data_IF_434002297693
#
_entry.id   IF_434002297693
#
_cell.length_a   1.000
_cell.length_b   1.000
_cell.length_c   1.000
_cell.angle_alpha   90.00
_cell.angle_beta   90.00
_cell.angle_gamma   90.00
#
_symmetry.space_group_name_H-M   'P 1'
#
loop_
_entity.id
_entity.type
_entity.pdbx_description
1 polymer ?
#
# COMPACT_ATOMS: atom_id res chain seq x y z
N UNK A 1 -23.85 6.48 8.74
CA UNK A 1 -22.57 7.22 7.78
C UNK A 1 -21.49 5.90 8.32
N UNK A 2 -20.82 5.40 7.59
CA UNK A 2 -19.85 4.73 7.67
C UNK A 2 -18.48 6.12 7.74
N UNK A 3 -18.10 5.79 8.96
CA UNK A 3 -16.85 6.92 9.23
C UNK A 3 -16.00 6.53 8.23
N UNK A 4 -14.81 7.03 7.06
CA UNK A 4 -13.80 6.57 6.87
C UNK A 4 -12.72 7.11 7.33
N UNK A 5 -11.89 6.29 8.10
CA UNK A 5 -10.76 6.17 8.75
C UNK A 5 -9.62 6.14 8.01
N UNK A 6 -8.90 7.28 7.29
CA UNK A 6 -7.59 7.14 6.82
C UNK A 6 -6.45 5.60 7.51
N UNK A 7 -6.15 5.09 6.41
CA UNK A 7 -5.72 3.78 7.09
C UNK A 7 -3.79 4.28 6.64
N UNK A 8 -2.90 4.04 7.07
CA UNK A 8 -1.95 4.29 7.06
C UNK A 8 -0.71 3.01 6.88
N UNK A 9 -0.11 2.55 5.37
CA UNK A 9 0.55 1.63 5.28
C UNK A 9 1.79 2.05 5.07
N UNK A 10 2.84 1.21 6.22
CA UNK A 10 4.07 2.02 6.09
C UNK A 10 5.04 0.32 5.44
N UNK A 11 5.94 0.83 4.74
CA UNK A 11 6.49 -0.50 3.90
C UNK A 11 7.83 -0.11 3.86
N UNK A 12 8.87 -0.70 4.99
CA UNK A 12 10.60 -0.51 4.96
C UNK A 12 11.08 -1.95 4.27
N UNK A 13 11.73 -1.17 3.26
CA UNK A 13 12.43 -0.99 2.49
C UNK A 13 14.06 -0.85 2.61
N UNK A 14 15.33 -2.10 2.26
CA UNK A 14 16.41 -2.26 2.16
C UNK A 14 17.04 -2.57 0.82
N UNK A 15 18.10 -0.94 0.47
CA UNK A 15 18.45 -1.11 -0.54
C UNK A 15 19.92 -1.49 -0.68
N UNK A 16 20.62 -2.27 -0.23
CA UNK A 16 21.71 -2.93 -0.53
C UNK A 16 22.61 -2.05 -1.47
N UNK A 17 22.31 -1.85 -2.80
CA UNK A 17 22.86 -1.25 -3.62
C UNK A 17 23.35 0.31 -3.39
N UNK A 18 22.83 0.73 -2.46
CA UNK A 18 22.80 2.27 -2.73
C UNK A 18 23.60 2.74 -1.41
N UNK A 19 24.32 1.92 -0.13
CA UNK A 19 25.35 1.66 0.84
C UNK A 19 24.14 2.36 2.19
N UNK A 20 22.79 2.72 1.85
CA UNK A 20 21.74 2.82 2.73
C UNK A 20 21.24 2.02 3.32
N UNK A 21 21.40 2.17 4.81
CA UNK A 21 20.73 1.11 6.21
C UNK A 21 19.47 1.62 6.04
N UNK A 22 18.81 1.29 5.14
CA UNK A 22 17.39 1.42 5.03
C UNK A 22 16.57 2.70 4.98
N UNK A 23 15.14 2.28 4.90
CA UNK A 23 14.45 3.41 4.16
C UNK A 23 12.95 2.71 4.56
N UNK A 24 12.21 3.45 4.10
CA UNK A 24 10.65 3.40 4.67
C UNK A 24 9.50 4.52 3.72
N UNK A 25 8.81 3.58 2.50
CA UNK A 25 7.77 4.32 2.33
C UNK A 25 6.70 4.38 3.28
N UNK A 26 6.40 5.52 3.14
CA UNK A 26 4.37 5.54 4.36
C UNK A 26 3.90 6.41 3.04
N UNK A 27 3.01 5.56 2.79
CA UNK A 27 1.69 5.43 1.86
C UNK A 27 0.53 5.93 2.86
N UNK A 28 -0.47 7.13 2.92
CA UNK A 28 -2.11 6.99 2.81
C UNK A 28 -2.84 7.03 2.35
N UNK A 29 -3.61 5.98 2.49
CA UNK A 29 -4.96 5.86 1.84
C UNK A 29 -6.42 5.79 2.50
N UNK A 30 -7.45 6.14 1.54
CA UNK A 30 -8.80 6.01 2.16
C UNK A 30 -9.35 4.30 2.11
N UNK A 31 -9.47 3.54 2.40
CA UNK A 31 -10.10 2.39 2.35
C UNK A 31 -11.95 2.61 2.42
N UNK A 32 -13.00 2.20 1.93
CA UNK A 32 -14.15 2.30 1.99
C UNK A 32 -14.87 0.86 0.97
N UNK A 33 -15.29 0.18 1.97
CA UNK A 33 -16.20 -1.06 1.59
C UNK A 33 -17.33 -0.66 0.20
N UNK A 34 -17.22 -0.88 -0.32
CA UNK A 34 -18.11 -0.60 -1.87
C UNK A 34 -18.89 -1.65 -2.18
N UNK A 35 -18.69 -2.75 -1.57
CA UNK A 35 -19.57 -4.16 -2.14
C UNK A 35 -19.12 -5.06 -1.14
N UNK A 36 -20.27 -6.45 -1.07
CA UNK A 36 -19.35 -7.57 -0.29
C UNK A 36 -18.36 -8.00 -0.45
N UNK A 37 -16.91 -8.14 -1.02
CA UNK A 37 -15.74 -8.41 -0.63
C UNK A 37 -15.24 -7.47 -1.48
N UNK A 38 -15.69 -5.98 -1.84
CA UNK A 38 -14.55 -4.88 -2.38
C UNK A 38 -14.43 -4.12 -1.75
N UNK A 39 -13.75 -3.22 -1.82
CA UNK A 39 -12.88 -1.96 -0.85
C UNK A 39 -12.41 -1.37 -2.15
N UNK A 40 -12.93 0.25 -2.11
CA UNK A 40 -12.13 1.14 -2.87
C UNK A 40 -11.20 1.42 -2.51
N UNK A 41 -10.16 2.04 -2.64
CA UNK A 41 -8.83 2.73 -2.28
C UNK A 41 -8.53 4.11 -2.85
N UNK A 42 -8.42 4.71 -2.21
CA UNK A 42 -8.16 6.47 -2.33
C UNK A 42 -6.79 7.14 -1.91
N UNK A 43 -5.90 6.98 -2.89
CA UNK A 43 -4.43 7.66 -2.68
C UNK A 43 -4.84 9.07 -1.75
N UNK A 44 -4.06 9.34 -0.93
CA UNK A 44 -4.06 10.88 0.29
C UNK A 44 -2.44 11.52 -0.08
N UNK A 45 -1.48 10.62 0.08
CA UNK A 45 -0.13 11.30 -0.25
C UNK A 45 0.87 10.14 0.12
N UNK A 46 2.14 10.11 0.18
CA UNK A 46 2.87 9.20 0.15
C UNK A 46 4.40 10.52 0.78
N UNK A 47 5.02 9.68 1.86
CA UNK A 47 6.49 10.11 2.07
C UNK A 47 7.49 9.31 2.18
N UNK A 48 8.79 9.47 1.69
CA UNK A 48 10.23 8.36 2.51
C UNK A 48 11.09 9.27 3.44
N UNK A 49 11.22 8.23 3.81
CA UNK A 49 12.31 8.34 5.22
C UNK A 49 12.99 7.35 4.59
N UNK A 50 14.47 8.43 4.86
CA UNK A 50 14.84 9.41 5.09
C UNK A 50 15.01 10.40 3.77
N UNK A 51 14.36 12.07 4.18
CA UNK A 51 14.30 12.99 2.94
C UNK A 51 15.03 13.02 2.22
N UNK A 52 16.36 12.76 2.02
CA UNK A 52 17.08 12.65 1.13
C UNK A 52 17.04 11.54 0.04
N UNK A 53 16.17 10.34 0.52
CA UNK A 53 15.69 9.38 -0.42
C UNK A 53 14.37 10.02 -1.83
N UNK A 54 13.91 11.46 -1.19
CA UNK A 54 12.99 11.62 -2.18
C UNK A 54 13.44 12.28 -3.28
N UNK A 55 14.55 12.62 -3.02
CA UNK A 55 15.73 13.37 -4.79
C UNK A 55 15.78 12.20 -5.59
N UNK A 56 16.61 10.91 -4.83
CA UNK A 56 17.38 9.76 -5.27
C UNK A 56 15.97 9.41 -6.41
N UNK A 57 14.54 8.94 -5.65
CA UNK A 57 13.58 8.90 -6.03
C UNK A 57 12.63 9.34 -6.60
N UNK A 58 12.56 10.96 -6.99
CA UNK A 58 12.08 11.26 -7.76
C UNK A 58 11.86 10.53 -9.36
N UNK A 59 12.82 10.41 -9.55
CA UNK A 59 12.89 9.86 -11.00
C UNK A 59 12.35 8.66 -11.31
N UNK A 60 12.15 7.66 -10.77
CA UNK A 60 11.26 6.64 -10.01
C UNK A 60 9.87 6.28 -8.70
N UNK A 61 9.37 7.80 -8.75
CA UNK A 61 8.35 7.61 -7.73
C UNK A 61 7.00 7.00 -8.28
N UNK A 62 6.89 7.11 -9.85
CA UNK A 62 5.77 6.51 -10.08
C UNK A 62 6.04 4.50 -10.16
N UNK A 63 7.39 4.73 -10.12
CA UNK A 63 7.88 2.86 -10.08
C UNK A 63 7.54 2.85 -8.15
N UNK A 64 7.90 3.18 -7.42
CA UNK A 64 7.62 3.06 -6.20
C UNK A 64 6.36 3.07 -5.92
N UNK A 65 5.26 3.88 -6.51
CA UNK A 65 4.06 4.47 -6.40
C UNK A 65 3.41 2.77 -6.99
N UNK A 66 3.63 2.64 -8.33
CA UNK A 66 2.98 1.43 -8.95
C UNK A 66 2.77 0.17 -8.07
N UNK A 67 3.88 -0.12 -7.42
CA UNK A 67 4.21 -1.11 -6.59
C UNK A 67 3.04 -0.98 -5.46
N UNK A 68 2.99 -0.07 -4.76
CA UNK A 68 1.88 -0.47 -4.31
C UNK A 68 0.58 0.30 -4.28
N UNK A 69 0.54 0.55 -5.86
CA UNK A 69 -0.96 0.94 -5.95
C UNK A 69 -1.96 1.50 -5.74
N UNK A 70 -1.88 2.90 -5.08
CA UNK A 70 -2.80 3.35 -4.00
C UNK A 70 -3.94 3.86 -3.58
N UNK A 71 -4.49 3.13 -5.12
CA UNK A 71 -5.69 3.85 -5.62
C UNK A 71 -6.44 2.71 -6.70
N UNK A 72 -8.08 2.59 -6.83
CA UNK A 72 -8.62 1.71 -7.01
C UNK A 72 -9.95 0.95 -6.47
N UNK A 73 -9.36 -0.56 -6.81
CA UNK A 73 -10.21 -1.24 -5.79
C UNK A 73 -9.19 -2.10 -5.33
N UNK A 74 -9.96 -2.99 -4.33
CA UNK A 74 -9.22 -4.45 -3.67
C UNK A 74 -10.17 -5.24 -3.56
N UNK A 75 -10.43 -6.52 -4.74
CA UNK A 75 -11.33 -7.14 -4.01
C UNK A 75 -10.68 -8.42 -3.54
N UNK A 76 -11.39 -9.31 -2.09
CA UNK A 76 -10.74 -9.27 -0.99
C UNK A 76 -12.05 -10.83 -0.87
N UNK A 77 -11.05 -11.97 -1.13
CA UNK A 77 -11.37 -13.27 -1.05
C UNK A 77 -10.92 -14.13 0.23
N UNK A 78 -11.54 -14.24 1.30
CA UNK A 78 -11.45 -14.88 2.45
C UNK A 78 -11.16 -16.21 2.68
N UNK A 79 -9.87 -16.69 3.01
CA UNK A 79 -9.39 -18.01 3.08
C UNK A 79 -10.00 -18.95 4.35
N UNK A 80 -9.98 -18.24 5.69
CA UNK A 80 -10.14 -18.52 7.09
C UNK A 80 -9.89 -17.56 7.53
N UNK A 81 -9.96 -17.48 8.55
CA UNK A 81 -10.02 -16.38 10.15
C UNK A 81 -9.09 -15.79 10.06
N UNK A 82 -8.05 -15.85 9.54
CA UNK A 82 -6.44 -15.46 10.13
C UNK A 82 -6.40 -14.77 8.37
N UNK A 83 -6.36 -15.60 6.72
CA UNK A 83 -5.75 -15.18 5.96
C UNK A 83 -7.10 -14.91 4.75
N UNK A 84 -6.37 -13.93 4.22
CA UNK A 84 -7.71 -13.41 3.10
C UNK A 84 -6.13 -13.40 1.98
N UNK A 85 -7.18 -13.07 0.87
CA UNK A 85 -6.37 -12.70 -0.72
C UNK A 85 -6.82 -11.97 -1.28
N UNK A 86 -5.80 -10.74 -1.72
CA UNK A 86 -6.31 -9.51 -2.41
C UNK A 86 -5.94 -9.77 -3.60
N UNK A 87 -7.14 -9.03 -4.25
CA UNK A 87 -6.28 -8.76 -5.96
C UNK A 87 -7.02 -7.31 -6.23
N UNK A 88 -6.13 -6.91 -6.87
CA UNK A 88 -6.42 -5.25 -6.88
C UNK A 88 -6.72 -5.53 -8.69
N UNK A 89 -7.33 -3.67 -8.96
CA UNK A 89 -7.53 -3.29 -10.43
C UNK A 89 -6.47 -4.11 -11.55
N UNK A 90 -5.37 -4.30 -10.81
CA UNK A 90 -4.35 -3.79 -12.20
C UNK A 90 -3.63 -5.11 -12.14
N UNK A 91 -4.40 -6.17 -11.43
CA UNK A 91 -3.92 -7.94 -11.65
C UNK A 91 -3.01 -8.34 -10.28
N UNK A 92 -2.52 -7.78 -10.03
CA UNK A 92 -1.82 -7.65 -8.43
C UNK A 92 -2.45 -8.92 -7.40
N UNK A 93 -1.56 -9.47 -6.84
CA UNK A 93 -2.43 -10.62 -5.64
C UNK A 93 -1.51 -10.67 -4.63
N UNK A 94 -2.01 -10.49 -3.55
CA UNK A 94 -1.80 -10.14 -1.97
C UNK A 94 -2.27 -11.06 -1.50
N UNK A 95 -1.35 -12.29 -0.34
CA UNK A 95 -1.68 -12.72 0.78
C UNK A 95 -1.95 -11.71 1.94
N UNK A 96 -2.86 -11.98 2.44
CA UNK A 96 -2.89 -10.89 4.03
C UNK A 96 -3.41 -11.89 5.01
N UNK A 97 -2.32 -11.41 5.81
CA UNK A 97 -2.40 -12.08 7.56
C UNK A 97 -3.36 -11.09 8.49
N UNK A 98 -4.38 -11.04 9.08
CA UNK A 98 -5.54 -10.47 9.82
C UNK A 98 -4.77 -10.51 10.65
N UNK A 99 -3.66 -9.03 11.07
CA UNK A 99 -3.06 -8.70 12.45
C UNK A 99 -4.13 -8.51 13.73
N UNK A 100 -3.68 -9.85 14.62
CA UNK A 100 -4.31 -9.94 15.51
C UNK A 100 -4.58 -8.45 16.80
#
# INVERSE_FOLDING_TARGET
MVAMHPQINTVDFNVAQLSMVGGALTVRAGYEPVGPARVAITFKDASLRPPQLQKLFEANYDLLLSIFNPEGWLDITYLDQEHRVGRDDKGNVFVLEKLS
#
